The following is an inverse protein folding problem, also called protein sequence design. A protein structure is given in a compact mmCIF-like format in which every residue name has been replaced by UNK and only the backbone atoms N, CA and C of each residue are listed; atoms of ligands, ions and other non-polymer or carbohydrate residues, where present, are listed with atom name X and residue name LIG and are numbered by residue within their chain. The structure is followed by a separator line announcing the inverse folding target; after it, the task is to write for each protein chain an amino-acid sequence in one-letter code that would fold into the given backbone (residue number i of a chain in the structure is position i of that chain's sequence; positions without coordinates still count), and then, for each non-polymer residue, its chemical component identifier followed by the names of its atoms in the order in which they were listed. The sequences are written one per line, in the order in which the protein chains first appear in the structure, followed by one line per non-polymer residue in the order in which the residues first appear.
data_IF_769484258342
#
_entry.id   IF_769484258342
#
_cell.length_a   1.000
_cell.length_b   1.000
_cell.length_c   1.000
_cell.angle_alpha   90.00
_cell.angle_beta   90.00
_cell.angle_gamma   90.00
#
_symmetry.space_group_name_H-M   'P 1'
#
loop_
_entity.id
_entity.type
_entity.pdbx_description
1 polymer ?
#
# COMPACT_ATOMS: atom_id res chain seq x y z
N UNK A 1 18.91 -1.04 -0.07
CA UNK A 1 18.45 -0.07 -0.06
C UNK A 1 17.03 -0.28 0.53
N UNK A 2 16.72 0.26 1.53
CA UNK A 2 15.39 0.17 2.46
C UNK A 2 13.99 1.01 1.50
N UNK A 3 13.62 0.11 0.95
CA UNK A 3 12.32 0.11 0.33
C UNK A 3 11.55 0.41 1.71
N UNK A 4 10.95 1.45 2.44
CA UNK A 4 9.91 1.88 3.05
C UNK A 4 9.01 1.21 2.48
N UNK A 5 7.63 0.29 2.89
CA UNK A 5 6.36 -0.31 2.05
C UNK A 5 5.78 1.00 2.50
N UNK A 6 5.10 1.66 1.17
CA UNK A 6 3.99 2.53 1.72
C UNK A 6 2.44 2.59 1.60
N UNK A 7 2.19 1.17 2.30
CA UNK A 7 0.96 1.31 2.37
C UNK A 7 -0.22 1.57 3.57
N UNK A 8 -0.67 2.60 3.11
CA UNK A 8 -1.58 3.46 4.49
C UNK A 8 -2.37 2.37 5.41
N UNK A 9 -2.61 1.44 4.88
CA UNK A 9 -3.89 0.54 6.11
C UNK A 9 -2.91 -0.40 6.71
N UNK A 10 -1.56 -0.77 5.94
CA UNK A 10 -0.98 -1.14 6.86
C UNK A 10 -0.06 -0.66 8.08
N UNK A 11 -0.11 0.85 8.03
CA UNK A 11 0.20 1.61 9.02
C UNK A 11 -1.01 2.02 9.79
N UNK A 12 -1.99 2.08 9.29
CA UNK A 12 -3.22 2.28 10.44
C UNK A 12 -3.33 0.92 11.30
N UNK A 13 -3.25 -0.54 10.61
CA UNK A 13 -3.25 -1.81 11.17
C UNK A 13 -2.31 -1.49 12.81
N UNK A 14 -1.34 -0.93 12.48
CA UNK A 14 -0.13 -1.06 12.90
C UNK A 14 0.02 0.66 14.17
N UNK A 15 -0.61 1.28 13.67
CA UNK A 15 -0.80 2.12 15.07
C UNK A 15 -1.80 1.70 15.62
N UNK A 16 -3.00 1.18 15.49
CA UNK A 16 -4.08 0.61 16.46
C UNK A 16 -2.98 -0.70 17.37
N UNK A 17 -2.17 -1.66 16.79
CA UNK A 17 -1.61 -2.71 17.83
C UNK A 17 -0.47 -1.26 18.77
N UNK A 18 -0.16 -0.54 17.93
CA UNK A 18 0.88 -0.05 19.30
C UNK A 18 0.23 0.78 19.93
N UNK A 19 -1.09 1.47 19.83
CA UNK A 19 -1.75 2.29 20.77
C UNK A 19 -2.04 1.16 21.82
N UNK A 20 -2.31 0.02 21.48
CA UNK A 20 -3.27 -1.41 22.22
C UNK A 20 -1.76 -1.81 23.54
N UNK A 21 -0.96 -1.60 22.82
CA UNK A 21 0.44 -2.42 23.11
C UNK A 21 0.92 -1.13 24.33
N UNK A 22 0.24 -0.10 24.13
CA UNK A 22 0.47 1.21 25.42
C UNK A 22 -0.10 1.26 26.22
N UNK A 23 -1.60 0.44 25.96
CA UNK A 23 -2.19 0.85 27.08
C UNK A 23 -2.55 -0.82 28.27
N UNK A 24 -1.98 -1.42 26.99
CA UNK A 24 -1.35 -2.89 27.89
C UNK A 24 -0.26 -2.59 29.21
N UNK A 25 0.72 -1.80 28.71
CA UNK A 25 1.69 -1.66 29.46
C UNK A 25 1.53 -0.58 30.80
N UNK A 26 0.45 0.50 30.31
CA UNK A 26 -0.24 1.30 31.35
C UNK A 26 -0.66 0.39 32.74
N UNK A 27 -1.70 -0.07 31.92
CA UNK A 27 -2.10 -1.36 32.67
C UNK A 27 -1.36 -2.70 33.43
N UNK A 28 0.17 -2.39 33.40
CA UNK A 28 1.10 -3.16 34.22
C UNK A 28 0.94 -4.71 34.42
N UNK A 29 0.30 -5.04 33.04
CA UNK A 29 0.10 -6.50 32.50
C UNK A 29 1.47 -7.35 31.68
N UNK A 30 2.28 -6.56 31.18
CA UNK A 30 3.55 -7.26 30.70
C UNK A 30 4.44 -6.61 31.29
N UNK A 31 5.77 -7.76 31.03
CA UNK A 31 7.05 -7.69 31.60
C UNK A 31 7.81 -6.03 30.49
N UNK A 32 8.85 -5.66 31.02
CA UNK A 32 9.53 -4.37 30.07
C UNK A 32 10.10 -5.05 28.76
N UNK A 33 10.81 -6.47 29.75
CA UNK A 33 11.43 -7.12 28.36
C UNK A 33 10.32 -7.91 27.29
N UNK A 34 9.38 -8.41 27.71
CA UNK A 34 8.59 -9.11 26.50
C UNK A 34 8.08 -7.69 25.61
N UNK A 35 7.37 -6.59 26.68
CA UNK A 35 7.33 -5.08 25.41
C UNK A 35 8.46 -5.12 24.66
N UNK A 36 9.94 -5.05 24.86
CA UNK A 36 10.78 -5.24 23.75
C UNK A 36 11.02 -5.91 22.52
N UNK A 37 10.61 -7.39 22.97
CA UNK A 37 10.61 -8.54 22.10
C UNK A 37 9.27 -8.59 21.21
N UNK A 38 8.39 -7.60 21.64
CA UNK A 38 7.06 -7.49 20.89
C UNK A 38 7.39 -6.32 20.26
N UNK A 39 7.85 -5.13 20.59
CA UNK A 39 8.43 -4.05 19.79
C UNK A 39 9.53 -4.70 18.39
N UNK A 40 10.10 -5.06 19.08
CA UNK A 40 11.58 -5.98 17.78
C UNK A 40 10.62 -7.00 17.00
N UNK A 41 9.89 -7.63 17.11
CA UNK A 41 9.09 -8.45 16.24
C UNK A 41 8.06 -7.68 15.62
N UNK A 42 7.34 -6.71 15.78
CA UNK A 42 6.44 -5.52 14.78
C UNK A 42 7.72 -4.59 14.25
N UNK A 43 8.78 -4.69 14.63
CA UNK A 43 9.31 -3.65 13.60
C UNK A 43 10.38 -4.62 12.72
N UNK A 44 10.70 -5.71 13.09
CA UNK A 44 11.10 -7.44 11.90
C UNK A 44 10.00 -7.67 11.07
N UNK A 45 8.16 -7.43 11.33
CA UNK A 45 7.40 -7.47 10.66
C UNK A 45 7.26 -6.16 9.48
N UNK A 46 7.50 -5.11 10.05
CA UNK A 46 7.79 -4.04 9.18
C UNK A 46 8.83 -3.85 8.06
N UNK A 47 10.15 -4.62 9.06
CA UNK A 47 11.38 -4.56 7.88
C UNK A 47 11.43 -5.60 6.83
N UNK A 48 10.65 -6.73 6.93
CA UNK A 48 10.51 -7.68 6.28
C UNK A 48 8.55 -7.70 6.76
N UNK A 49 7.66 -7.39 5.48
CA UNK A 49 6.51 -7.87 5.50
C UNK A 49 6.40 -9.40 5.18
N UNK A 50 6.36 -10.11 6.99
CA UNK A 50 5.95 -11.18 5.93
C UNK A 50 4.83 -11.66 5.29
N UNK A 51 4.92 -12.60 3.99
CA UNK A 51 4.82 -12.90 2.96
C UNK A 51 3.33 -13.39 3.71
N UNK A 52 1.93 -12.27 3.45
CA UNK A 52 0.57 -12.80 2.79
C UNK A 52 0.79 -13.59 2.39
N UNK A 53 0.30 -14.66 2.35
CA UNK A 53 0.24 -15.19 1.15
C UNK A 53 -1.20 -15.06 0.17
N UNK A 54 -0.33 -13.73 -0.64
CA UNK A 54 -0.47 -12.95 -1.38
C UNK A 54 -0.95 -13.83 -2.66
N UNK A 55 -2.04 -13.90 -3.20
CA UNK A 55 -2.25 -14.94 -5.32
C UNK A 55 -1.05 -14.44 -5.34
N UNK A 56 -0.75 -15.02 -6.51
CA UNK A 56 0.81 -15.43 -7.37
C UNK A 56 0.77 -14.31 -8.29
N UNK A 57 -0.48 -13.46 -8.83
CA UNK A 57 -0.42 -12.17 -9.51
C UNK A 57 -0.41 -10.93 -8.93
N UNK A 58 -0.46 -11.48 -7.58
CA UNK A 58 0.17 -10.03 -6.65
C UNK A 58 1.49 -9.98 -6.20
N UNK A 59 2.34 -10.06 -6.83
CA UNK A 59 3.78 -10.37 -6.84
C UNK A 59 4.60 -9.12 -6.57
N UNK A 60 4.24 -8.04 -6.88
CA UNK A 60 5.15 -7.01 -6.23
C UNK A 60 4.60 -5.65 -4.98
N UNK A 61 5.07 -5.15 -4.85
CA UNK A 61 4.27 -3.96 -3.30
C UNK A 61 3.64 -3.10 -3.80
N UNK A 62 3.75 -2.79 -5.84
CA UNK A 62 2.25 -1.68 -5.71
C UNK A 62 1.79 -2.83 -6.02
N UNK A 63 1.33 -4.03 -6.68
CA UNK A 63 0.53 -4.43 -6.93
C UNK A 63 -0.70 -5.06 -5.43
N UNK A 64 0.38 -5.02 -4.36
CA UNK A 64 0.15 -5.50 -2.76
C UNK A 64 -0.58 -4.13 -2.50
N UNK A 65 -0.08 -3.08 -2.56
CA UNK A 65 -0.57 -1.64 -1.90
C UNK A 65 -2.57 -1.96 -2.89
N UNK A 66 -2.31 -2.00 -4.43
CA UNK A 66 -3.89 -1.85 -4.97
C UNK A 66 -4.44 -2.80 -4.42
N UNK A 67 -4.22 -3.72 -4.38
CA UNK A 67 -5.04 -4.64 -3.57
C UNK A 67 -5.58 -5.09 -2.09
N UNK A 68 -4.62 -4.72 -1.53
CA UNK A 68 -4.96 -4.25 0.16
C UNK A 68 -6.33 -3.13 0.03
N UNK A 69 -5.88 -2.14 -0.69
CA UNK A 69 -6.47 -0.64 -0.31
C UNK A 69 -7.89 -0.36 -1.36
N UNK A 70 -7.73 -0.81 -2.73
CA UNK A 70 -8.75 -0.91 -3.35
C UNK A 70 -9.64 -1.94 -3.64
N UNK A 71 -9.13 -3.31 -4.07
CA UNK A 71 -9.52 -4.42 -4.33
C UNK A 71 -9.27 -5.54 -4.55
N UNK A 72 -9.57 -6.67 -3.37
CA UNK A 72 -9.31 -7.96 -3.82
C UNK A 72 -9.38 -8.72 -4.80
N UNK A 73 -9.53 -7.86 -5.86
CA UNK A 73 -9.86 -8.55 -7.10
C UNK A 73 -8.03 -8.62 -7.65
N UNK A 74 -7.47 -10.10 -8.11
CA UNK A 74 -6.40 -9.82 -8.39
C UNK A 74 -6.40 -9.46 -10.17
N UNK A 75 -7.26 -9.99 -10.87
CA UNK A 75 -7.60 -9.71 -12.21
C UNK A 75 -8.03 -7.90 -12.38
N UNK A 76 -8.75 -7.34 -11.61
CA UNK A 76 -8.84 -5.64 -11.69
C UNK A 76 -7.57 -5.37 -11.32
N UNK A 77 -6.68 -5.41 -10.26
CA UNK A 77 -5.35 -5.23 -9.63
C UNK A 77 -4.43 -5.15 -10.84
N UNK A 78 -4.31 -6.61 -11.58
CA UNK A 78 -3.51 -6.46 -13.05
C UNK A 78 -4.04 -5.83 -14.26
N UNK A 79 -5.21 -5.40 -14.31
CA UNK A 79 -5.45 -4.41 -15.32
C UNK A 79 -4.90 -3.34 -14.98
N UNK A 80 -4.95 -2.50 -13.69
CA UNK A 80 -4.46 -1.52 -13.20
C UNK A 80 -3.22 -1.43 -13.37
N UNK A 81 -2.49 -2.03 -13.18
CA UNK A 81 -0.97 -2.44 -13.09
C UNK A 81 -0.57 -2.03 -14.32
N UNK A 82 -1.26 -2.97 -15.09
CA UNK A 82 -0.94 -2.66 -16.76
C UNK A 82 -1.29 -1.63 -17.40
N UNK A 83 -1.96 -0.94 -17.12
CA UNK A 83 -3.25 0.15 -17.15
C UNK A 83 -1.27 1.65 -17.25
N UNK A 84 -0.97 1.50 -15.78
CA UNK A 84 -0.10 2.57 -15.28
C UNK A 84 1.26 1.84 -16.18
N UNK A 85 1.59 0.96 -16.02
CA UNK A 85 3.09 0.81 -16.55
C UNK A 85 3.02 0.84 -18.23
N UNK A 86 1.79 0.99 -18.95
CA UNK A 86 1.72 0.73 -20.58
C UNK A 86 1.49 2.27 -21.00
N UNK A 87 0.62 3.35 -19.73
CA UNK A 87 0.13 4.22 -20.16
C UNK A 87 0.88 5.85 -19.43
N UNK A 88 1.59 5.74 -18.36
CA UNK A 88 2.48 6.42 -18.13
C UNK A 88 3.69 7.17 -18.76
N UNK A 89 3.11 8.56 -18.54
CA UNK A 89 4.55 9.20 -19.85
C UNK A 89 5.61 9.99 -18.80
N UNK A 90 7.06 9.56 -19.25
CA UNK A 90 7.81 10.02 -18.98
C UNK A 90 7.96 11.52 -17.49
N UNK A 91 7.90 11.74 -17.22
CA UNK A 91 8.05 12.82 -16.17
C UNK A 91 6.76 13.21 -15.80
N UNK A 92 5.77 12.23 -15.81
CA UNK A 92 3.87 12.58 -15.57
C UNK A 92 3.76 13.31 -13.98
N UNK A 93 4.16 12.42 -13.31
CA UNK A 93 4.84 13.75 -12.06
C UNK A 93 4.86 14.52 -11.85
N UNK A 94 5.70 15.19 -12.84
CA UNK A 94 5.51 16.78 -12.50
C UNK A 94 4.69 17.43 -13.80
N UNK A 95 4.24 16.93 -14.61
CA UNK A 95 2.97 17.56 -15.19
C UNK A 95 1.59 17.14 -15.09
N UNK A 96 0.84 18.56 -14.97
CA UNK A 96 -0.45 18.20 -14.77
C UNK A 96 -1.37 17.46 -15.99
N UNK A 97 -0.93 18.21 -16.89
CA UNK A 97 -1.86 17.01 -18.58
C UNK A 97 -1.21 15.56 -18.50
N UNK A 98 -0.40 15.33 -18.48
CA UNK A 98 0.31 13.91 -18.20
C UNK A 98 -0.59 13.08 -17.03
N UNK A 99 -0.63 13.46 -15.86
CA UNK A 99 -1.10 13.46 -15.13
C UNK A 99 -2.59 12.84 -14.86
N UNK A 100 -3.50 14.65 -15.91
CA UNK A 100 -4.19 14.05 -16.62
C UNK A 100 -5.06 13.22 -17.34
N UNK A 101 -3.60 12.73 -18.19
CA UNK A 101 -3.99 11.34 -19.37
C UNK A 101 -4.26 10.25 -18.82
N UNK A 102 -3.36 9.94 -17.63
CA UNK A 102 -3.12 8.95 -16.77
C UNK A 102 -4.80 8.67 -15.87
N UNK A 103 -5.12 9.41 -15.53
CA UNK A 103 -6.46 9.51 -14.55
C UNK A 103 -7.46 9.47 -15.39
N UNK A 104 -7.58 9.45 -16.58
CA UNK A 104 -8.65 9.24 -17.98
C UNK A 104 -8.50 7.88 -18.28
N UNK A 105 -7.34 7.67 -18.43
CA UNK A 105 -7.15 6.05 -18.77
C UNK A 105 -7.42 5.31 -17.68
N UNK A 106 -7.41 5.40 -16.28
CA UNK A 106 -7.70 5.21 -14.92
C UNK A 106 -9.47 4.97 -14.47
N UNK A 107 -9.89 6.21 -15.24
CA UNK A 107 -11.63 6.57 -14.79
C UNK A 107 -12.43 5.27 -14.97
N UNK A 108 -12.23 4.22 -16.15
CA UNK A 108 -13.04 3.35 -16.58
C UNK A 108 -13.18 2.10 -15.46
N UNK A 109 -11.67 1.63 -14.63
CA UNK A 109 -11.20 0.75 -14.12
C UNK A 109 -12.09 1.61 -12.55
N UNK A 110 -11.34 3.02 -12.47
CA UNK A 110 -12.10 3.47 -10.91
C UNK A 110 -14.06 2.94 -10.91
N UNK A 111 -14.72 3.40 -12.25
CA UNK A 111 -15.77 3.09 -12.21
C UNK A 111 -16.91 1.64 -12.43
N UNK A 112 -15.64 0.43 -12.51
CA UNK A 112 -16.11 -0.87 -12.65
C UNK A 112 -16.44 -1.23 -10.94
N UNK A 113 -15.01 -0.43 -9.99
CA UNK A 113 -15.21 -0.65 -8.46
C UNK A 113 -16.09 0.33 -7.74
N UNK A 114 -16.78 1.48 -8.16
CA UNK A 114 -17.09 2.53 -7.86
C UNK A 114 -16.37 3.62 -6.88
N UNK A 115 -14.99 3.24 -7.49
CA UNK A 115 -13.86 4.25 -6.90
C UNK A 115 -14.07 5.17 -7.07
N UNK A 116 -13.26 6.40 -6.51
CA UNK A 116 -12.79 7.65 -6.76
C UNK A 116 -11.17 7.51 -7.45
N UNK A 117 -11.43 8.21 -8.55
CA UNK A 117 -9.96 8.31 -9.66
C UNK A 117 -8.91 8.65 -9.12
N UNK A 118 -9.59 10.34 -8.09
CA UNK A 118 -8.50 10.75 -7.70
C UNK A 118 -7.40 10.21 -6.55
N UNK A 119 -8.46 9.58 -5.28
CA UNK A 119 -7.79 8.72 -4.26
C UNK A 119 -7.13 7.34 -5.00
N UNK A 120 -7.43 6.58 -6.21
CA UNK A 120 -7.04 5.73 -6.76
C UNK A 120 -5.79 6.27 -7.31
N UNK A 121 -5.50 7.57 -8.11
CA UNK A 121 -4.09 7.87 -8.82
C UNK A 121 -3.62 8.52 -7.60
N UNK A 122 -3.93 8.96 -6.53
CA UNK A 122 -2.95 9.25 -5.47
C UNK A 122 -2.56 8.14 -4.45
N UNK A 123 -3.15 7.18 -4.34
CA UNK A 123 -2.56 5.51 -3.95
C UNK A 123 -1.50 4.50 -4.96
N UNK A 124 -1.74 5.47 -6.06
CA UNK A 124 -0.32 5.01 -7.02
C UNK A 124 0.59 5.55 -7.12
N UNK A 125 0.73 7.23 -7.05
CA UNK A 125 1.62 7.81 -7.35
C UNK A 125 2.64 7.64 -5.94
N UNK A 126 1.96 6.92 -4.74
CA UNK A 126 2.91 6.86 -3.24
C UNK A 126 3.48 5.43 -3.50
N UNK A 127 3.44 4.57 -4.53
CA UNK A 127 3.99 3.25 -4.49
C UNK A 127 5.13 3.92 -5.72
N UNK A 128 6.47 3.36 -5.67
CA UNK A 128 7.97 3.64 -5.36
C UNK A 128 7.89 3.47 -7.06
N UNK A 129 7.48 2.31 -7.17
CA UNK A 129 7.17 1.05 -8.94
C UNK A 129 6.68 1.99 -9.96
N UNK A 130 5.71 3.04 -9.60
CA UNK A 130 5.17 4.02 -10.66
C UNK A 130 5.89 4.90 -10.85
N UNK A 131 6.77 5.51 -10.05
CA UNK A 131 7.60 6.92 -9.93
C UNK A 131 8.03 7.10 -10.64
N UNK A 132 8.83 6.40 -11.20
CA UNK A 132 9.70 5.73 -12.32
C UNK A 132 9.51 5.94 -14.03
#
# INVERSE_FOLDING_TARGET
MDENPTNPKYFEKMSILLDELIEQRRQESIDYKEYLEEIARLAEQVSNPVQSSYPKEIDTFGKQALFDNLSQDTGWVKRVHDTVQSRKQDGYLANKMKQKHLKTCLEPLAQEKGLDVEKMFELIIQQAEYRA
#
